data_IF_220213472015
#
_entry.id   IF_220213472015
#
_cell.length_a   1.000
_cell.length_b   1.000
_cell.length_c   1.000
_cell.angle_alpha   90.00
_cell.angle_beta   90.00
_cell.angle_gamma   90.00
#
_symmetry.space_group_name_H-M   'P 1'
#
loop_
_entity.id
_entity.type
_entity.pdbx_description
1 polymer ?
#
# COMPACT_ATOMS: atom_id res chain seq x y z
N UNK A 1 2.33 -24.18 -0.02
CA UNK A 1 1.00 -24.58 0.16
C UNK A 1 0.42 -24.09 -1.42
N UNK A 2 0.11 -25.28 -1.89
CA UNK A 2 -0.20 -24.60 -3.35
C UNK A 2 -1.65 -24.50 -3.55
N UNK A 3 -2.60 -25.49 -2.81
CA UNK A 3 -3.71 -25.40 -2.71
C UNK A 3 -4.73 -23.66 -2.41
N UNK A 4 -3.61 -23.45 -0.84
CA UNK A 4 -3.99 -21.65 -0.58
C UNK A 4 -3.94 -21.22 -1.93
N UNK A 5 -2.71 -21.42 -2.59
CA UNK A 5 -2.60 -20.35 -3.70
C UNK A 5 -3.43 -19.88 -4.93
N UNK A 6 -3.65 -21.29 -4.77
CA UNK A 6 -4.95 -21.81 -6.08
C UNK A 6 -6.34 -20.91 -6.10
N UNK A 7 -6.46 -20.29 -4.80
CA UNK A 7 -8.03 -19.81 -4.03
C UNK A 7 -7.90 -18.10 -4.65
N UNK A 8 -6.43 -17.69 -4.90
CA UNK A 8 -6.43 -16.18 -4.86
C UNK A 8 -5.95 -16.03 -6.81
N UNK A 9 -6.32 -14.66 -6.60
CA UNK A 9 -5.55 -14.28 -8.22
C UNK A 9 -4.06 -14.59 -7.88
N UNK A 10 -3.49 -15.01 -9.69
CA UNK A 10 -2.03 -14.49 -10.00
C UNK A 10 -1.65 -13.26 -9.33
N UNK A 11 -2.24 -12.30 -9.51
CA UNK A 11 -1.75 -10.52 -9.51
C UNK A 11 -2.11 -10.55 -7.52
N UNK A 12 -0.80 -9.78 -7.42
CA UNK A 12 -0.84 -9.50 -6.32
C UNK A 12 -0.38 -8.38 -5.74
N UNK A 13 -1.26 -7.27 -5.34
CA UNK A 13 -0.75 -6.14 -5.02
C UNK A 13 0.06 -5.76 -3.79
N UNK A 14 1.25 -5.60 -3.90
CA UNK A 14 2.44 -5.08 -2.57
C UNK A 14 2.69 -3.82 -3.02
N UNK A 15 2.04 -3.61 -1.24
CA UNK A 15 1.90 -2.23 -0.75
C UNK A 15 3.83 -1.88 -1.02
N UNK A 16 4.32 -2.66 -0.11
CA UNK A 16 6.07 -2.34 -0.31
C UNK A 16 6.73 -1.78 -1.64
N UNK A 17 6.46 -2.38 -2.70
CA UNK A 17 6.85 -2.12 -4.13
C UNK A 17 6.38 -0.42 -4.24
N UNK A 18 5.29 -0.19 -3.79
CA UNK A 18 4.96 1.66 -4.10
C UNK A 18 5.62 2.19 -3.23
N UNK A 19 5.79 1.68 -1.60
CA UNK A 19 6.47 2.40 -0.80
C UNK A 19 8.04 2.51 -1.35
N UNK A 20 8.30 1.90 -1.78
CA UNK A 20 9.90 1.99 -2.42
C UNK A 20 9.76 2.77 -3.80
N UNK A 21 9.05 2.63 -4.54
CA UNK A 21 8.47 3.74 -5.49
C UNK A 21 8.70 5.10 -4.96
N UNK A 22 7.60 5.11 -3.73
CA UNK A 22 7.39 6.64 -3.08
C UNK A 22 8.80 6.90 -2.64
N UNK A 23 9.29 6.50 -2.20
CA UNK A 23 10.90 6.94 -1.25
C UNK A 23 11.69 7.16 -2.39
N UNK A 24 11.83 7.03 -3.25
CA UNK A 24 12.94 7.55 -4.21
C UNK A 24 11.97 8.20 -5.78
N UNK A 25 10.60 8.59 -5.75
CA UNK A 25 10.23 9.47 -6.71
C UNK A 25 9.65 10.44 -5.89
N UNK A 26 9.02 10.46 -4.84
CA UNK A 26 8.26 11.20 -4.05
C UNK A 26 8.82 11.33 -3.06
N UNK A 27 10.07 11.61 -2.54
CA UNK A 27 10.61 12.19 -1.36
C UNK A 27 10.04 12.96 -0.15
N UNK A 28 8.96 13.96 -0.71
CA UNK A 28 9.01 15.34 0.18
C UNK A 28 7.21 14.34 0.84
N UNK A 29 6.88 13.89 -0.14
CA UNK A 29 5.38 13.25 -0.02
C UNK A 29 5.63 11.62 1.33
N UNK A 30 6.89 11.22 0.92
CA UNK A 30 7.20 9.96 1.97
C UNK A 30 7.32 10.63 3.34
N UNK A 31 7.61 11.88 3.56
CA UNK A 31 7.83 12.00 5.12
C UNK A 31 6.61 12.46 5.59
N UNK A 32 5.49 12.59 4.93
CA UNK A 32 4.13 12.65 5.13
C UNK A 32 2.93 11.40 5.87
N UNK A 33 3.85 10.30 4.99
CA UNK A 33 3.48 8.81 4.95
C UNK A 33 3.39 8.29 6.57
N UNK A 34 2.06 7.84 6.63
CA UNK A 34 1.73 7.10 8.28
C UNK A 34 2.75 6.39 8.37
N UNK A 35 3.32 6.18 9.97
CA UNK A 35 4.12 5.40 10.51
C UNK A 35 3.36 4.35 11.22
N UNK A 36 4.32 2.86 10.78
CA UNK A 36 3.58 1.91 11.10
C UNK A 36 3.88 1.40 12.76
N UNK A 37 3.05 1.21 13.30
CA UNK A 37 3.15 0.81 14.99
C UNK A 37 3.73 -0.38 15.24
N UNK A 38 3.88 -1.38 14.37
CA UNK A 38 4.58 -2.43 14.81
C UNK A 38 3.87 -3.66 15.71
N UNK A 39 2.35 -3.61 16.18
CA UNK A 39 2.14 -4.07 17.11
C UNK A 39 2.08 -5.08 17.19
N UNK A 40 2.73 -5.98 16.09
CA UNK A 40 3.23 -7.24 16.30
C UNK A 40 1.94 -8.52 15.95
N UNK A 41 0.73 -7.86 15.33
CA UNK A 41 -0.24 -8.97 15.49
C UNK A 41 -0.46 -8.48 13.64
N UNK A 42 -1.01 -10.00 13.27
CA UNK A 42 -1.54 -9.66 11.68
C UNK A 42 -2.07 -9.30 11.06
N UNK A 43 -3.04 -9.00 12.28
CA UNK A 43 -4.73 -7.90 11.45
C UNK A 43 -4.16 -6.55 11.71
N UNK A 44 -3.67 -6.24 12.81
CA UNK A 44 -3.20 -4.91 12.85
C UNK A 44 -2.03 -4.41 11.52
N UNK A 45 -1.19 -5.06 11.06
CA UNK A 45 -0.41 -4.88 10.15
C UNK A 45 -1.41 -4.61 8.78
N UNK A 46 -2.16 -5.51 8.68
CA UNK A 46 -3.23 -5.38 7.69
C UNK A 46 -3.90 -4.01 7.55
N UNK A 47 -4.38 -3.60 8.66
CA UNK A 47 -4.87 -2.16 8.61
C UNK A 47 -4.04 -1.46 8.58
N UNK A 48 -2.80 -1.51 8.99
CA UNK A 48 -1.71 -0.26 8.59
C UNK A 48 -1.35 -0.47 7.06
N UNK A 49 -1.21 -1.63 6.38
CA UNK A 49 -1.03 -1.65 5.11
C UNK A 49 -2.03 -1.43 3.95
N UNK A 50 -2.95 -1.33 4.86
CA UNK A 50 -4.47 -0.77 3.77
C UNK A 50 -4.37 1.08 3.75
N UNK A 51 -4.09 1.35 5.16
CA UNK A 51 -4.12 2.73 5.42
C UNK A 51 -2.99 3.63 4.35
N UNK A 52 -1.77 2.92 4.28
CA UNK A 52 -0.55 3.18 3.77
C UNK A 52 -1.08 3.59 2.17
N UNK A 53 -1.91 2.15 1.57
CA UNK A 53 -2.18 2.22 0.32
C UNK A 53 -2.87 3.25 0.06
N UNK A 54 -3.67 3.63 0.84
CA UNK A 54 -4.79 4.92 0.71
C UNK A 54 -4.10 6.23 0.83
N UNK A 55 -3.26 6.33 1.86
CA UNK A 55 -2.19 7.33 1.85
C UNK A 55 -1.86 7.81 0.19
N UNK A 56 -1.01 6.65 -0.45
CA UNK A 56 -0.18 6.77 -1.40
C UNK A 56 -1.04 6.65 -2.86
N UNK A 57 -2.25 5.86 -2.75
CA UNK A 57 -3.64 6.53 -3.70
C UNK A 57 -3.82 8.14 -3.98
N UNK A 58 -3.78 8.81 -2.47
CA UNK A 58 -4.48 10.27 -2.56
C UNK A 58 -3.43 11.02 -3.36
N UNK A 59 -2.26 10.95 -2.69
CA UNK A 59 -0.82 11.43 -2.87
C UNK A 59 0.17 11.52 -4.06
N UNK A 60 0.41 9.94 -4.36
CA UNK A 60 1.45 10.23 -5.17
C UNK A 60 0.29 9.78 -6.78
N UNK A 61 -0.87 8.60 -6.37
CA UNK A 61 -0.94 8.31 -7.87
C UNK A 61 -2.04 9.93 -8.53
N UNK A 62 -1.87 9.40 -9.97
CA UNK A 62 -3.11 10.80 -10.47
C UNK A 62 -4.12 10.19 -10.17
N UNK A 63 -5.06 11.85 -9.38
CA UNK A 63 -6.80 11.83 -9.56
C UNK A 63 -7.30 10.74 -10.35
N UNK A 64 -8.14 10.10 -9.96
CA UNK A 64 -8.97 9.49 -10.82
C UNK A 64 -9.80 10.33 -11.34
N UNK A 65 -9.72 10.13 -12.90
CA UNK A 65 -11.33 11.29 -13.73
C UNK A 65 -12.40 10.57 -13.23
N UNK A 66 -12.88 10.15 -12.32
CA UNK A 66 -14.39 9.61 -11.96
C UNK A 66 -15.43 10.65 -12.81
N UNK A 67 -15.49 10.27 -14.61
CA UNK A 67 -16.45 10.86 -15.51
C UNK A 67 -17.48 11.01 -14.44
N UNK A 68 -18.08 12.46 -14.42
CA UNK A 68 -19.30 12.90 -13.83
C UNK A 68 -20.20 11.92 -14.75
#
# INVERSE_FOLDING_TARGET
>A
MPELAALFSHVLVDVSSIKALCLRWYPREKRKAPQKENKHRAMDDIKESIAELKFYKENIFKPSKSKK
#
